data_IF_997721227798
#
_entry.id   IF_997721227798
#
_cell.length_a   1.000
_cell.length_b   1.000
_cell.length_c   1.000
_cell.angle_alpha   90.00
_cell.angle_beta   90.00
_cell.angle_gamma   90.00
#
_symmetry.space_group_name_H-M   'P 1'
#
loop_
_entity.id
_entity.type
_entity.pdbx_description
1 polymer ?
#
# COMPACT_ATOMS: atom_id res chain seq x y z
N UNK A 1 -8.91 22.40 -20.06
CA UNK A 1 -9.16 21.63 -21.64
C UNK A 1 -8.57 21.39 -22.98
N UNK A 2 -7.80 22.55 -22.95
CA UNK A 2 -6.60 22.96 -23.64
C UNK A 2 -5.58 22.26 -23.32
N UNK A 3 -5.12 22.18 -22.17
CA UNK A 3 -4.16 21.08 -22.07
C UNK A 3 -4.17 19.86 -21.84
N UNK A 4 -5.81 19.36 -21.84
CA UNK A 4 -5.72 17.74 -22.39
C UNK A 4 -5.90 17.87 -23.30
N UNK A 5 -6.14 18.32 -24.69
CA UNK A 5 -6.54 18.10 -26.11
C UNK A 5 -5.11 18.37 -26.77
N UNK A 6 -4.56 19.49 -26.38
CA UNK A 6 -2.57 19.65 -26.16
C UNK A 6 -2.24 18.23 -26.13
N UNK A 7 -2.11 17.50 -24.93
CA UNK A 7 -1.23 16.10 -24.50
C UNK A 7 -1.83 14.87 -25.63
N UNK A 8 -3.54 15.34 -25.98
CA UNK A 8 -3.78 13.99 -27.13
C UNK A 8 -3.68 14.43 -28.69
N UNK A 9 -3.36 15.49 -29.24
CA UNK A 9 -2.53 15.80 -30.20
C UNK A 9 -1.01 15.64 -30.24
N UNK A 10 -0.25 15.25 -29.32
CA UNK A 10 1.26 15.02 -29.42
C UNK A 10 1.21 13.33 -29.55
N UNK A 11 0.28 12.42 -28.40
CA UNK A 11 0.33 11.27 -28.23
C UNK A 11 -0.75 10.53 -29.33
N UNK A 12 -0.48 9.42 -30.21
CA UNK A 12 -1.23 8.76 -30.81
C UNK A 12 -1.58 7.80 -30.51
N UNK A 13 -1.67 7.17 -29.23
CA UNK A 13 -1.96 5.95 -28.27
C UNK A 13 -3.29 6.94 -27.49
N UNK A 14 -3.27 7.83 -27.09
CA UNK A 14 -4.43 8.29 -26.43
C UNK A 14 -5.70 8.21 -27.25
N UNK A 15 -5.47 7.99 -28.89
CA UNK A 15 -6.56 8.46 -29.84
C UNK A 15 -7.81 7.11 -29.32
N UNK A 16 -7.65 6.18 -29.52
CA UNK A 16 -8.34 4.82 -28.96
C UNK A 16 -9.40 5.22 -27.54
N UNK A 17 -8.56 6.32 -27.20
CA UNK A 17 -9.24 6.55 -25.07
C UNK A 17 -10.09 8.10 -25.81
N UNK A 18 -10.03 8.60 -26.32
CA UNK A 18 -10.58 9.63 -26.90
C UNK A 18 -11.88 10.00 -26.47
N UNK A 19 -12.73 8.69 -26.68
CA UNK A 19 -14.37 8.88 -26.27
C UNK A 19 -14.70 8.72 -24.71
N UNK A 20 -13.78 7.79 -23.63
CA UNK A 20 -13.76 7.85 -22.87
C UNK A 20 -13.21 9.22 -21.76
N UNK A 21 -12.28 9.92 -22.42
CA UNK A 21 -11.57 11.06 -21.96
C UNK A 21 -12.94 12.40 -22.32
N UNK A 22 -13.37 12.31 -23.07
CA UNK A 22 -14.79 13.20 -23.43
C UNK A 22 -15.69 12.78 -22.25
N UNK A 23 -16.32 11.67 -22.37
CA UNK A 23 -17.11 11.06 -20.85
C UNK A 23 -16.83 11.35 -19.49
N UNK A 24 -15.28 11.33 -19.17
CA UNK A 24 -15.01 11.69 -17.97
C UNK A 24 -14.65 13.04 -17.51
N UNK A 25 -14.38 14.08 -18.62
CA UNK A 25 -14.06 14.95 -18.59
C UNK A 25 -14.03 15.96 -17.56
N UNK A 26 -15.13 16.07 -16.90
CA UNK A 26 -15.65 16.98 -15.87
C UNK A 26 -15.04 16.22 -14.48
N UNK A 27 -14.79 15.16 -14.62
CA UNK A 27 -13.16 14.74 -13.51
C UNK A 27 -12.46 14.91 -13.07
N UNK A 28 -11.63 14.77 -14.87
CA UNK A 28 -10.27 14.60 -15.43
C UNK A 28 -9.77 16.46 -14.76
N UNK A 29 -10.93 17.09 -15.37
CA UNK A 29 -10.81 18.54 -15.28
C UNK A 29 -9.79 19.05 -14.08
N UNK A 30 -9.97 19.06 -12.85
CA UNK A 30 -9.48 19.64 -12.02
C UNK A 30 -7.97 18.81 -12.02
N UNK A 31 -7.53 17.95 -12.88
CA UNK A 31 -6.34 17.38 -12.45
C UNK A 31 -5.52 17.65 -13.70
N UNK A 32 -6.09 18.50 -14.53
CA UNK A 32 -5.71 18.05 -16.14
C UNK A 32 -4.07 18.94 -16.19
N UNK A 33 -3.49 19.53 -14.74
CA UNK A 33 -2.32 20.48 -14.79
C UNK A 33 -1.27 19.39 -14.19
N UNK A 34 -1.01 18.01 -13.14
CA UNK A 34 -0.67 17.10 -13.02
C UNK A 34 -0.45 16.17 -14.32
N UNK A 35 -1.62 15.60 -14.86
CA UNK A 35 -1.99 14.83 -16.18
C UNK A 35 -1.25 15.32 -17.05
N UNK A 36 -1.03 16.95 -17.39
CA UNK A 36 -0.10 17.34 -18.25
C UNK A 36 1.20 17.36 -18.54
N UNK A 37 1.86 17.32 -17.06
CA UNK A 37 3.03 17.30 -16.90
C UNK A 37 3.43 15.50 -16.30
N UNK A 38 2.43 14.81 -16.30
CA UNK A 38 3.38 13.28 -16.55
C UNK A 38 2.46 12.63 -17.51
N UNK A 39 2.46 13.25 -18.46
CA UNK A 39 1.74 12.49 -20.03
C UNK A 39 1.95 11.45 -20.45
N UNK A 40 3.37 11.52 -20.93
CA UNK A 40 4.46 10.48 -21.51
C UNK A 40 4.47 9.15 -20.37
N UNK A 41 4.30 9.11 -19.15
CA UNK A 41 4.17 8.20 -17.99
C UNK A 41 2.85 7.56 -17.66
N UNK A 42 1.59 8.91 -18.45
CA UNK A 42 0.36 8.11 -17.83
C UNK A 42 -0.32 7.83 -18.69
N UNK A 43 0.34 7.94 -20.14
CA UNK A 43 -0.20 7.46 -21.82
C UNK A 43 -0.46 6.06 -21.53
N UNK A 44 0.64 5.22 -21.12
CA UNK A 44 0.14 3.49 -21.46
C UNK A 44 -0.98 3.30 -20.72
N UNK A 45 -1.21 3.72 -19.30
CA UNK A 45 -1.78 3.14 -18.03
C UNK A 45 -3.65 3.93 -18.72
N UNK A 46 -3.74 5.15 -18.97
CA UNK A 46 -4.55 5.99 -19.02
C UNK A 46 -5.81 5.00 -19.64
N UNK A 47 -5.78 4.12 -20.86
CA UNK A 47 -7.10 3.44 -20.97
C UNK A 47 -7.59 2.72 -19.79
N UNK A 48 -6.79 2.15 -19.22
CA UNK A 48 -7.05 1.14 -18.05
C UNK A 48 -7.50 1.98 -16.77
N UNK A 49 -7.11 3.18 -16.49
CA UNK A 49 -8.09 4.13 -15.82
C UNK A 49 -9.26 4.54 -16.09
N UNK A 50 -9.49 5.08 -17.10
CA UNK A 50 -10.77 5.51 -17.74
C UNK A 50 -11.58 4.20 -17.88
N UNK A 51 -11.37 2.94 -18.18
CA UNK A 51 -12.21 1.75 -18.10
C UNK A 51 -12.64 1.45 -16.66
N UNK A 52 -11.74 1.83 -15.57
CA UNK A 52 -12.11 1.26 -14.05
C UNK A 52 -12.59 3.04 -13.36
N UNK A 53 -13.10 4.03 -13.86
CA UNK A 53 -13.62 5.30 -14.18
C UNK A 53 -14.40 5.07 -12.54
N UNK A 54 -15.62 4.45 -12.89
CA UNK A 54 -16.75 4.07 -11.79
C UNK A 54 -16.29 3.64 -10.20
N UNK A 55 -15.31 3.40 -10.58
CA UNK A 55 -14.21 3.20 -9.14
C UNK A 55 -13.70 3.91 -8.59
N UNK A 56 -12.86 4.31 -9.38
CA UNK A 56 -11.84 5.48 -9.10
C UNK A 56 -12.42 7.12 -8.83
N UNK A 57 -13.75 6.95 -9.44
CA UNK A 57 -14.13 8.52 -9.66
C UNK A 57 -14.04 9.56 -7.81
N UNK A 58 -13.74 9.06 -6.93
CA UNK A 58 -14.49 9.44 -5.20
C UNK A 58 -12.76 9.45 -5.33
N UNK A 59 -11.94 9.10 -5.28
CA UNK A 59 -10.58 9.23 -5.54
C UNK A 59 -9.05 9.60 -6.11
N UNK A 60 -9.98 10.53 -7.27
CA UNK A 60 -9.16 10.56 -8.18
C UNK A 60 -8.30 12.00 -7.75
N UNK A 61 -8.78 12.65 -6.97
CA UNK A 61 -7.29 13.98 -5.97
C UNK A 61 -6.80 13.27 -5.45
N UNK A 62 -7.00 12.03 -4.79
CA UNK A 62 -5.58 11.61 -3.89
C UNK A 62 -4.83 10.87 -4.74
N UNK A 63 -4.97 10.77 -5.69
CA UNK A 63 -4.41 9.61 -6.86
C UNK A 63 -4.01 10.66 -7.96
N UNK A 64 -3.91 11.97 -8.70
CA UNK A 64 -3.68 12.64 -9.63
C UNK A 64 -2.87 13.56 -9.11
N UNK A 65 -3.19 14.37 -7.79
CA UNK A 65 -3.04 15.78 -6.71
C UNK A 65 -1.03 15.54 -6.85
N UNK A 66 -0.55 14.98 -5.33
CA UNK A 66 0.01 15.21 -5.01
C UNK A 66 0.91 13.64 -5.23
N UNK A 67 0.20 12.61 -5.02
CA UNK A 67 0.65 11.16 -5.44
C UNK A 67 1.51 10.57 -6.52
N UNK A 68 0.56 11.75 -7.79
CA UNK A 68 1.08 10.74 -9.00
C UNK A 68 2.19 10.84 -9.43
N UNK A 69 3.29 11.22 -9.06
CA UNK A 69 4.87 11.50 -9.35
C UNK A 69 5.05 9.95 -8.69
N UNK A 70 4.50 9.55 -7.39
CA UNK A 70 5.21 8.75 -6.55
C UNK A 70 4.31 7.21 -7.14
N UNK A 71 2.94 7.64 -7.44
CA UNK A 71 2.57 6.54 -7.58
C UNK A 71 2.59 5.90 -9.71
N UNK A 72 3.16 6.63 -10.47
CA UNK A 72 3.43 6.01 -11.94
C UNK A 72 4.63 4.99 -11.71
N UNK A 73 5.52 4.84 -11.70
CA UNK A 73 6.39 3.67 -10.92
C UNK A 73 5.50 2.32 -10.99
N UNK A 74 4.72 2.14 -10.09
CA UNK A 74 3.79 1.18 -9.72
C UNK A 74 2.49 1.22 -10.42
N UNK A 75 1.48 1.94 -11.33
CA UNK A 75 0.40 1.96 -11.59
C UNK A 75 0.15 1.09 -12.31
N UNK A 76 0.84 0.34 -13.28
CA UNK A 76 0.92 -0.80 -13.77
C UNK A 76 0.23 -2.26 -12.99
N UNK A 77 1.11 -2.15 -12.21
CA UNK A 77 0.98 -3.37 -10.87
C UNK A 77 -0.49 -2.67 -10.13
N UNK A 78 -0.44 -1.58 -9.87
CA UNK A 78 -1.25 -1.04 -9.00
C UNK A 78 -3.32 -1.49 -9.79
N UNK A 79 -3.02 -0.89 -11.06
CA UNK A 79 -3.78 -1.21 -12.13
C UNK A 79 -4.72 -3.02 -12.25
N UNK A 80 -3.24 -3.86 -12.07
CA UNK A 80 -3.23 -4.98 -12.08
C UNK A 80 -4.75 -5.86 -11.26
N UNK A 81 -4.23 -5.42 -10.05
CA UNK A 81 -5.22 -5.95 -8.74
C UNK A 81 -6.07 -4.84 -7.99
N UNK A 82 -6.36 -4.08 -9.34
CA UNK A 82 -7.44 -2.83 -8.72
C UNK A 82 -8.61 -3.40 -8.31
N UNK A 83 -9.13 -4.80 -9.00
CA UNK A 83 -10.70 -5.31 -8.48
C UNK A 83 -9.86 -5.80 -6.76
N UNK A 84 -8.70 -6.47 -6.68
CA UNK A 84 -8.66 -6.26 -4.92
C UNK A 84 -8.21 -4.97 -4.11
N UNK A 85 -8.21 -4.52 -4.86
CA UNK A 85 -7.87 -3.14 -4.00
C UNK A 85 -8.53 -2.19 -4.10
N UNK A 86 -9.34 -2.01 -4.56
CA UNK A 86 -11.30 -1.47 -4.98
C UNK A 86 -12.06 -1.23 -3.64
N UNK A 87 -12.02 -1.94 -2.86
CA UNK A 87 -12.40 -2.34 -1.55
C UNK A 87 -11.59 -1.88 -0.62
N UNK A 88 -10.28 -1.45 -0.41
CA UNK A 88 -9.36 -0.99 0.17
C UNK A 88 -8.97 0.96 0.15
N UNK A 89 -9.59 1.14 -1.35
CA UNK A 89 -9.34 2.77 -1.81
C UNK A 89 -9.76 3.75 -0.61
N UNK A 90 -10.95 3.35 -0.01
CA UNK A 90 -11.28 4.38 1.65
C UNK A 90 -9.78 4.34 2.32
N UNK A 91 -9.61 3.28 2.58
CA UNK A 91 -8.61 3.45 3.51
C UNK A 91 -6.97 3.61 3.43
N UNK A 92 -6.96 3.10 2.02
CA UNK A 92 -5.68 3.95 1.52
C UNK A 92 -5.46 5.71 1.02
N UNK A 93 -6.19 6.05 0.68
CA UNK A 93 -6.43 7.38 0.51
C UNK A 93 -6.43 7.95 2.13
N UNK A 94 -7.29 7.54 2.98
CA UNK A 94 -7.39 8.03 4.55
C UNK A 94 -5.73 7.73 4.69
N UNK A 95 -4.94 6.76 4.88
CA UNK A 95 -3.84 6.43 5.56
C UNK A 95 -2.20 6.52 4.23
N UNK A 96 -3.00 7.80 2.68
CA UNK A 96 -1.73 7.76 2.22
C UNK A 96 -0.40 8.43 2.84
N UNK A 97 -0.08 9.27 4.04
CA UNK A 97 0.88 10.16 4.18
C UNK A 97 1.49 8.53 4.85
N UNK A 98 1.52 7.59 5.01
CA UNK A 98 1.99 6.26 5.47
C UNK A 98 1.80 5.27 4.44
N UNK A 99 1.13 5.11 3.54
CA UNK A 99 1.26 4.07 2.38
C UNK A 99 2.11 4.57 1.36
N UNK A 100 2.52 5.85 1.20
CA UNK A 100 2.71 6.37 0.06
C UNK A 100 4.49 6.30 -0.19
N UNK A 101 5.04 6.51 0.95
CA UNK A 101 6.28 5.82 1.45
C UNK A 101 6.90 4.35 1.14
N UNK A 102 6.05 3.92 1.75
CA UNK A 102 6.16 2.05 1.30
C UNK A 102 5.69 1.72 0.12
N UNK A 103 5.00 2.20 -0.77
CA UNK A 103 4.77 1.52 -1.99
C UNK A 103 5.77 0.78 -2.77
N UNK A 104 7.46 1.57 -2.84
CA UNK A 104 8.21 0.95 -3.67
C UNK A 104 8.42 -0.69 -2.83
N UNK A 105 7.39 -0.64 -1.54
CA UNK A 105 8.00 -2.14 -1.15
C UNK A 105 6.45 -3.14 -1.51
N UNK A 106 5.98 -2.62 -0.95
CA UNK A 106 4.57 -3.03 -1.32
C UNK A 106 3.50 -3.48 -2.76
N UNK A 107 4.12 -2.72 -3.28
CA UNK A 107 3.52 -2.92 -5.36
C UNK A 107 4.36 -4.05 -5.87
N UNK A 108 5.60 -4.00 -5.60
CA UNK A 108 6.28 -5.35 -6.27
C UNK A 108 5.63 -6.68 -5.68
N UNK A 109 4.86 -6.76 -4.45
CA UNK A 109 4.15 -8.03 -3.95
C UNK A 109 2.84 -8.13 -3.71
N UNK A 110 2.03 -6.90 -4.36
CA UNK A 110 0.82 -7.39 -4.58
C UNK A 110 0.00 -8.71 -5.15
N UNK A 111 0.86 -9.36 -5.59
CA UNK A 111 0.03 -10.24 -6.18
C UNK A 111 -0.21 -11.60 -4.69
N UNK A 112 1.55 -11.16 -4.32
CA UNK A 112 1.11 -12.07 -3.40
C UNK A 112 0.30 -11.86 -1.83
N UNK A 113 0.51 -10.77 -1.64
CA UNK A 113 -0.69 -10.37 -0.59
C UNK A 113 -2.12 -10.29 -0.84
N UNK A 114 -2.28 -10.53 -2.54
CA UNK A 114 -3.69 -10.49 -2.66
C UNK A 114 -4.60 -11.42 -1.57
N UNK A 115 -4.23 -12.84 -0.92
CA UNK A 115 -4.56 -13.85 -0.60
C UNK A 115 -4.56 -13.07 1.14
N UNK A 116 -4.61 -12.22 1.62
CA UNK A 116 -4.57 -11.86 2.88
C UNK A 116 -5.07 -10.08 3.11
N UNK A 117 -5.06 -9.05 1.70
CA UNK A 117 -5.88 -7.76 1.64
C UNK A 117 -7.22 -7.83 2.66
N UNK A 118 -8.17 -8.94 2.55
CA UNK A 118 -9.19 -8.92 3.05
C UNK A 118 -9.23 -8.39 4.58
N UNK A 119 -8.30 -9.52 5.32
CA UNK A 119 -7.97 -9.30 6.33
C UNK A 119 -7.12 -8.11 6.73
N UNK A 120 -6.22 -7.88 6.15
CA UNK A 120 -5.29 -6.47 6.16
C UNK A 120 -6.39 -5.25 6.28
N UNK A 121 -7.47 -5.48 5.73
CA UNK A 121 -8.22 -4.12 5.46
C UNK A 121 -8.45 -3.79 6.26
N UNK A 122 -9.48 -4.38 7.31
CA UNK A 122 -9.98 -4.18 8.19
C UNK A 122 -9.06 -4.08 9.49
N UNK A 123 -8.14 -3.64 9.35
CA UNK A 123 -6.76 -3.47 10.28
C UNK A 123 -6.04 -2.40 9.47
N UNK A 124 -6.18 -1.83 8.63
CA UNK A 124 -5.40 -0.63 7.79
C UNK A 124 -5.10 0.27 8.77
N UNK A 125 -6.11 0.83 9.59
CA UNK A 125 -5.88 2.15 10.37
C UNK A 125 -5.00 1.47 11.94
N UNK A 126 -4.97 0.56 12.42
CA UNK A 126 -3.93 0.37 13.85
C UNK A 126 -2.69 -0.11 12.82
N UNK A 127 -2.37 -1.16 11.56
CA UNK A 127 -1.26 -1.22 10.96
C UNK A 127 -0.17 0.20 9.96
N UNK A 128 -1.54 0.89 9.63
CA UNK A 128 -0.82 2.31 8.61
C UNK A 128 0.26 2.96 8.86
N UNK A 129 0.42 3.16 11.19
CA UNK A 129 1.41 4.14 11.59
C UNK A 129 2.58 2.95 11.74
N UNK A 130 2.55 1.72 11.50
CA UNK A 130 3.70 0.62 11.42
C UNK A 130 4.38 0.47 10.32
N UNK A 131 3.45 0.65 9.22
CA UNK A 131 3.84 -0.04 7.27
C UNK A 131 5.43 0.93 7.52
N UNK A 132 5.72 1.81 7.47
CA UNK A 132 6.92 2.23 7.18
C UNK A 132 8.55 1.51 7.94
N UNK A 133 8.40 0.98 8.89
CA UNK A 133 9.27 0.00 9.69
C UNK A 133 8.78 -1.26 8.78
N UNK A 134 7.67 -2.31 8.74
CA UNK A 134 7.30 -3.49 8.34
C UNK A 134 7.88 -3.44 7.03
N UNK A 135 7.02 -3.13 6.02
CA UNK A 135 7.13 -2.67 5.15
C UNK A 135 8.66 -2.94 4.15
N UNK A 136 10.17 -2.30 4.68
CA UNK A 136 11.28 -2.94 4.16
C UNK A 136 11.93 -4.39 4.47
N UNK A 137 10.66 -5.36 5.32
CA UNK A 137 11.32 -6.62 5.88
C UNK A 137 10.30 -7.82 5.53
N UNK A 138 8.94 -7.18 4.21
CA UNK A 138 8.22 -7.88 3.62
C UNK A 138 8.73 -8.95 3.24
N UNK A 139 10.00 -9.32 2.33
CA UNK A 139 9.99 -10.11 1.62
C UNK A 139 10.31 -11.85 2.97
N UNK A 140 11.02 -11.05 4.13
CA UNK A 140 10.95 -11.69 5.03
C UNK A 140 9.96 -12.31 6.01
N UNK A 141 8.99 -11.76 6.08
CA UNK A 141 7.48 -11.76 6.37
C UNK A 141 6.53 -12.38 6.11
N UNK A 142 7.20 -12.25 4.12
CA UNK A 142 5.55 -13.14 3.53
C UNK A 142 5.72 -14.91 3.64
N UNK A 143 6.51 -15.64 3.80
CA UNK A 143 6.42 -17.30 4.70
C UNK A 143 5.59 -16.90 5.45
N UNK A 144 5.89 -15.64 6.62
CA UNK A 144 4.73 -16.42 7.69
C UNK A 144 3.44 -15.34 7.96
N UNK A 145 3.30 -15.00 6.68
CA UNK A 145 2.19 -14.06 6.65
C UNK A 145 0.34 -14.99 6.48
N UNK A 146 0.74 -16.44 6.44
CA UNK A 146 -0.76 -17.12 6.82
C UNK A 146 -0.93 -16.95 8.43
N UNK A 147 0.31 -17.25 9.22
CA UNK A 147 -0.24 -17.40 11.06
C UNK A 147 -0.05 -15.56 11.39
N UNK A 148 0.90 -14.41 11.06
CA UNK A 148 0.89 -13.31 11.25
C UNK A 148 -0.83 -13.10 11.07
N UNK A 149 -1.48 -13.04 9.93
CA UNK A 149 -2.93 -12.76 9.71
C UNK A 149 -3.97 -13.91 10.45
N UNK A 150 -3.60 -14.99 11.01
CA UNK A 150 -4.34 -15.29 12.08
C UNK A 150 -4.13 -14.64 13.19
N UNK A 151 -3.05 -14.22 13.65
CA UNK A 151 -2.71 -13.82 15.04
C UNK A 151 -2.98 -12.11 14.88
N UNK A 152 -3.07 -11.36 14.04
CA UNK A 152 -2.80 -10.47 14.04
C UNK A 152 -3.74 -9.19 14.87
N UNK A 153 -4.82 -9.64 15.42
CA UNK A 153 -5.23 -9.21 16.49
C UNK A 153 -4.49 -9.12 17.80
N UNK A 154 -3.33 -9.78 18.08
CA UNK A 154 -2.85 -10.23 19.01
C UNK A 154 -1.79 -9.45 18.99
N UNK A 155 -1.25 -9.29 17.50
CA UNK A 155 -0.18 -8.48 16.94
C UNK A 155 -0.11 -6.97 17.40
N UNK A 156 -1.33 -6.76 17.15
CA UNK A 156 -1.78 -5.00 17.05
C UNK A 156 -1.15 -4.58 18.35
N UNK A 157 -1.85 -4.71 19.78
CA UNK A 157 -1.10 -4.03 20.51
C UNK A 157 0.25 -3.88 20.96
N UNK A 158 1.21 -4.95 20.22
CA UNK A 158 2.50 -5.05 20.41
C UNK A 158 3.61 -4.64 19.31
N UNK A 159 2.70 -4.36 17.77
CA UNK A 159 3.56 -3.58 16.78
C UNK A 159 4.32 -2.44 17.15
N UNK A 160 3.79 -1.62 18.29
CA UNK A 160 5.50 -0.51 18.97
C UNK A 160 6.35 -0.96 19.09
N UNK A 161 6.52 -2.23 19.24
CA UNK A 161 7.79 -3.01 19.86
C UNK A 161 8.17 -3.83 19.10
N UNK A 162 7.24 -4.91 18.48
CA UNK A 162 7.43 -5.76 17.65
C UNK A 162 8.37 -5.28 16.17
N UNK A 163 7.79 -4.00 16.01
CA UNK A 163 8.11 -3.05 14.69
C UNK A 163 9.48 -2.21 14.63
N UNK A 164 10.22 -2.74 16.28
CA UNK A 164 11.34 -1.92 15.81
C UNK A 164 12.22 -2.56 15.23
N UNK A 165 13.07 -2.20 14.20
CA UNK A 165 14.22 -2.23 13.42
C UNK A 165 15.01 -3.93 14.38
N UNK A 166 15.78 -3.62 15.37
CA UNK A 166 16.34 -4.79 15.62
C UNK A 166 15.40 -5.51 16.41
N UNK A 167 14.26 -5.82 17.34
CA UNK A 167 13.34 -6.65 17.45
C UNK A 167 12.55 -7.48 16.35
N UNK A 168 12.56 -6.92 15.40
CA UNK A 168 11.95 -7.24 14.30
C UNK A 168 12.79 -8.38 13.36
N UNK A 169 13.83 -7.95 13.33
CA UNK A 169 14.93 -8.54 12.67
C UNK A 169 15.35 -10.05 13.59
N UNK A 170 15.71 -9.68 14.60
CA UNK A 170 15.54 -10.72 15.86
C UNK A 170 14.77 -11.80 15.73
N UNK A 171 13.68 -11.51 15.85
CA UNK A 171 12.59 -12.20 16.17
C UNK A 171 11.73 -13.09 14.52
N UNK A 172 12.16 -12.76 13.36
CA UNK A 172 11.68 -13.17 12.08
C UNK A 172 12.42 -14.53 12.56
N UNK A 173 13.42 -15.13 12.67
CA UNK A 173 13.79 -16.43 12.51
C UNK A 173 12.90 -17.34 13.16
N UNK A 174 11.96 -17.01 14.31
CA UNK A 174 11.56 -17.53 15.73
C UNK A 174 9.72 -17.07 15.31
N UNK A 175 9.51 -15.94 14.03
CA UNK A 175 8.15 -15.98 13.85
C UNK A 175 7.38 -16.87 13.48
N UNK A 176 7.42 -18.20 13.27
CA UNK A 176 6.20 -19.41 13.42
C UNK A 176 6.17 -20.20 14.84
N UNK A 177 7.31 -19.89 15.02
CA UNK A 177 7.41 -20.49 16.67
C UNK A 177 6.63 -19.75 17.24
N UNK A 178 6.84 -18.75 17.20
CA UNK A 178 6.21 -17.94 18.61
C UNK A 178 4.81 -17.68 17.97
N UNK A 179 4.54 -17.72 16.85
CA UNK A 179 2.49 -17.36 16.38
C UNK A 179 2.12 -18.51 16.87
N UNK A 180 2.91 -20.06 16.40
CA UNK A 180 2.04 -21.45 17.18
C UNK A 180 2.53 -21.30 18.41
N UNK A 181 3.03 -21.47 19.22
CA UNK A 181 3.20 -21.75 20.84
C UNK A 181 2.44 -20.54 21.58
N UNK A 182 1.43 -19.59 20.90
CA UNK A 182 0.42 -18.82 21.53
C UNK A 182 1.58 -17.77 21.74
N UNK A 183 1.09 -16.46 21.49
CA UNK A 183 1.21 -15.06 21.78
C UNK A 183 1.29 -14.89 23.37
N UNK A 184 1.86 -15.81 24.46
CA UNK A 184 2.35 -15.42 25.24
C UNK A 184 3.65 -15.34 25.28
N UNK A 185 4.15 -16.03 24.65
CA UNK A 185 6.13 -15.37 24.37
C UNK A 185 6.29 -14.14 23.83
N UNK A 186 5.60 -13.80 22.58
CA UNK A 186 5.61 -12.77 21.93
C UNK A 186 5.41 -11.46 22.98
N UNK A 187 4.50 -11.73 23.85
CA UNK A 187 4.34 -10.78 25.13
C UNK A 187 5.47 -10.28 25.91
N UNK A 188 6.07 -11.69 26.39
CA UNK A 188 7.29 -11.67 27.02
C UNK A 188 8.57 -11.58 26.36
N UNK A 189 8.84 -11.96 25.47
CA UNK A 189 10.06 -11.01 24.65
C UNK A 189 9.64 -9.31 23.93
N UNK A 190 8.60 -9.62 23.55
CA UNK A 190 8.34 -7.98 23.15
C UNK A 190 8.44 -6.91 24.48
N UNK A 191 7.96 -7.32 26.21
CA UNK A 191 8.29 -6.71 27.38
C UNK A 191 9.83 -6.76 27.35
N UNK A 192 10.02 -7.70 27.51
CA UNK A 192 12.24 -7.50 27.44
C UNK A 192 12.59 -7.04 26.83
N UNK A 193 12.17 -6.71 25.41
CA UNK A 193 12.83 -6.02 24.60
C UNK A 193 12.56 -4.33 24.55
N UNK A 194 11.10 -3.89 25.20
CA UNK A 194 11.06 -2.54 25.28
C UNK A 194 11.65 -2.32 26.99
N UNK A 195 12.01 -3.10 27.78
CA UNK A 195 12.71 -2.73 29.37
C UNK A 195 13.79 -3.64 29.38
N UNK A 196 15.02 -2.81 28.35
CA UNK A 196 16.51 -3.49 28.29
C UNK A 196 17.60 -3.62 29.85
N UNK A 197 16.51 -2.57 30.90
CA UNK A 197 17.37 -2.97 31.88
C UNK A 197 16.80 -4.31 32.77
N UNK A 198 16.00 -4.99 32.39
CA UNK A 198 15.00 -6.49 33.15
C UNK A 198 16.27 -7.24 33.04
N UNK A 199 17.49 -7.66 32.18
CA UNK A 199 18.25 -8.78 31.52
C UNK A 199 19.33 -8.56 32.84
N UNK A 200 18.76 -8.26 33.95
CA UNK A 200 20.08 -8.27 35.17
C UNK A 200 19.45 -8.73 36.02
N UNK A 201 20.45 -10.07 36.67
CA UNK A 201 20.68 -10.89 38.08
C UNK A 201 19.18 -11.78 37.92
N UNK A 202 19.77 -13.00 37.74
CA UNK A 202 19.70 -14.01 38.54
C UNK A 202 20.20 -15.27 38.21
N UNK A 203 21.00 -15.97 39.05
CA UNK A 203 22.02 -17.07 39.20
C UNK A 203 23.10 -17.61 38.42
#
# INVERSE_FOLDING_TARGET
MADLLRLFGRQPRLVSCTGKLIKYQKQLRPHSAAIATHADALAPHLPRILDSMDVLEPYLSALFDDALPQLLPYMGALLDELDVLAPLLPAITSHRADLLPVLPYIAPRLPSLRMFIGTLSSRLDALAPFLPRIAPHLDALLPHMPLIVEHIDVLIPHLQVLTQEEALIALLPYADLLLRSHVGLLQTQAQKLADPTSGGVSG
#
